data_IF_502494875886
#
_entry.id   IF_502494875886
#
_cell.length_a   1.000
_cell.length_b   1.000
_cell.length_c   1.000
_cell.angle_alpha   90.00
_cell.angle_beta   90.00
_cell.angle_gamma   90.00
#
_symmetry.space_group_name_H-M   'P 1'
#
loop_
_entity.id
_entity.type
_entity.pdbx_description
1 polymer ?
#
# COMPACT_ATOMS: atom_id res chain seq x y z
N UNK A 1 5.14 -6.34 -14.88
CA UNK A 1 3.88 -6.05 -15.81
C UNK A 1 3.92 -7.27 -16.69
N UNK A 2 2.91 -8.53 -16.04
CA UNK A 2 2.87 -9.49 -17.06
C UNK A 2 1.53 -10.42 -16.67
N UNK A 3 1.54 -11.24 -17.34
CA UNK A 3 -0.60 -11.96 -17.18
C UNK A 3 -0.69 -12.09 -15.68
N UNK A 4 0.16 -12.69 -14.62
CA UNK A 4 -0.20 -12.95 -13.83
C UNK A 4 -0.10 -11.66 -12.67
N UNK A 5 0.19 -10.56 -13.40
CA UNK A 5 0.27 -9.31 -12.44
C UNK A 5 -1.16 -9.19 -11.71
N UNK A 6 -1.16 -9.13 -10.87
CA UNK A 6 -2.18 -8.91 -9.91
C UNK A 6 -2.19 -6.83 -8.83
N UNK A 7 -1.17 -6.17 -9.21
CA UNK A 7 -1.09 -4.88 -8.39
C UNK A 7 0.13 -5.36 -7.60
N UNK A 8 -0.03 -6.64 -6.81
CA UNK A 8 0.42 -6.72 -5.07
C UNK A 8 1.46 -7.28 -5.64
N UNK A 9 2.76 -7.17 -4.94
CA UNK A 9 4.10 -7.88 -4.66
C UNK A 9 4.06 -9.69 -4.86
N UNK A 10 4.85 -10.69 -5.27
CA UNK A 10 4.96 -11.44 -4.77
C UNK A 10 4.28 -12.22 -6.51
N UNK A 11 3.64 -11.60 -7.28
CA UNK A 11 3.19 -12.29 -8.93
C UNK A 11 4.02 -13.49 -9.30
N UNK A 12 3.81 -14.55 -9.62
CA UNK A 12 4.68 -15.45 -10.34
C UNK A 12 5.01 -14.48 -11.65
N UNK A 13 6.39 -15.05 -11.33
CA UNK A 13 7.05 -14.26 -12.98
C UNK A 13 7.16 -15.77 -13.91
N UNK A 14 6.19 -15.83 -14.28
CA UNK A 14 6.69 -16.80 -15.73
C UNK A 14 6.96 -18.18 -15.16
N UNK A 15 7.83 -19.04 -16.27
CA UNK A 15 8.90 -20.31 -15.26
C UNK A 15 9.83 -19.61 -15.03
N UNK A 16 9.71 -18.77 -14.04
CA UNK A 16 11.50 -18.20 -13.38
C UNK A 16 10.96 -18.22 -12.19
N UNK A 17 9.76 -18.78 -11.79
CA UNK A 17 8.99 -18.78 -10.08
C UNK A 17 8.45 -17.39 -9.55
N UNK A 18 8.88 -17.68 -8.48
CA UNK A 18 7.59 -16.58 -7.55
C UNK A 18 8.93 -15.04 -6.81
N UNK A 19 8.71 -13.90 -6.78
CA UNK A 19 9.50 -13.14 -6.50
C UNK A 19 9.38 -12.65 -5.33
N UNK A 20 9.33 -12.94 -4.18
CA UNK A 20 8.63 -12.54 -2.26
C UNK A 20 9.59 -11.62 -2.39
N UNK A 21 10.78 -12.03 -2.26
CA UNK A 21 11.76 -11.31 -1.30
C UNK A 21 13.29 -10.96 -2.10
N UNK A 22 13.84 -10.17 -1.77
CA UNK A 22 15.58 -9.90 -2.67
C UNK A 22 15.69 -11.01 -2.35
N UNK A 23 16.06 -12.19 -1.78
CA UNK A 23 16.72 -13.38 -1.35
C UNK A 23 16.33 -14.62 -2.87
N UNK A 24 15.11 -14.06 -3.21
CA UNK A 24 14.67 -15.31 -4.65
C UNK A 24 15.23 -14.51 -5.48
N UNK A 25 16.24 -13.23 -5.99
CA UNK A 25 16.26 -12.79 -7.10
C UNK A 25 17.88 -13.71 -7.75
N UNK A 26 18.53 -14.14 -7.20
CA UNK A 26 19.80 -15.25 -7.62
C UNK A 26 19.29 -16.18 -8.09
N UNK A 27 17.92 -17.09 -7.60
CA UNK A 27 17.21 -17.79 -7.78
C UNK A 27 16.42 -18.00 -9.40
N UNK A 28 15.75 -16.64 -9.38
CA UNK A 28 15.30 -16.01 -10.73
C UNK A 28 16.28 -16.13 -11.81
N UNK A 29 17.43 -15.29 -11.23
CA UNK A 29 18.50 -15.22 -12.44
C UNK A 29 19.41 -15.78 -12.72
N UNK A 30 19.51 -17.38 -12.03
CA UNK A 30 20.04 -18.41 -12.49
C UNK A 30 19.46 -19.06 -13.43
N UNK A 31 18.03 -19.29 -13.48
CA UNK A 31 16.72 -19.86 -13.87
C UNK A 31 17.03 -19.16 -15.59
N UNK A 32 16.90 -17.25 -15.31
CA UNK A 32 17.01 -16.40 -16.37
C UNK A 32 18.42 -17.64 -17.34
N UNK A 33 19.29 -17.65 -16.92
CA UNK A 33 20.52 -17.49 -17.27
C UNK A 33 20.51 -19.40 -18.02
N UNK A 34 19.93 -20.10 -17.03
CA UNK A 34 19.68 -21.17 -18.06
C UNK A 34 19.05 -21.08 -19.01
N UNK A 35 17.84 -20.75 -18.96
CA UNK A 35 16.91 -20.39 -20.27
C UNK A 35 17.31 -19.59 -21.38
N UNK A 36 18.58 -18.69 -21.03
CA UNK A 36 19.25 -18.03 -22.46
C UNK A 36 21.14 -18.57 -22.83
N UNK A 37 20.69 -19.99 -22.27
CA UNK A 37 22.18 -20.95 -22.35
C UNK A 37 23.56 -19.40 -22.04
N UNK A 38 23.13 -18.61 -21.01
CA UNK A 38 24.62 -18.12 -21.26
C UNK A 38 24.24 -16.99 -19.70
N UNK A 39 25.62 -16.82 -19.19
CA UNK A 39 25.84 -15.70 -18.08
C UNK A 39 25.07 -14.34 -18.47
N UNK A 40 24.13 -13.65 -17.45
CA UNK A 40 23.81 -12.26 -17.71
C UNK A 40 24.68 -11.33 -16.55
N UNK A 41 24.62 -10.13 -16.89
CA UNK A 41 25.22 -9.33 -16.01
C UNK A 41 23.79 -8.10 -15.88
N UNK A 42 23.58 -7.90 -14.63
CA UNK A 42 22.22 -7.20 -13.93
C UNK A 42 21.66 -6.36 -14.97
N UNK A 43 22.52 -5.52 -15.64
CA UNK A 43 21.89 -4.71 -16.63
C UNK A 43 20.98 -5.26 -17.83
N UNK A 44 21.69 -6.78 -18.18
CA UNK A 44 20.67 -7.33 -19.49
C UNK A 44 19.63 -8.22 -18.80
N UNK A 45 19.83 -8.71 -17.60
CA UNK A 45 18.64 -9.29 -16.60
C UNK A 45 17.31 -7.72 -16.78
N UNK A 46 18.08 -6.90 -16.20
CA UNK A 46 17.01 -5.96 -15.84
C UNK A 46 16.42 -5.42 -17.47
N UNK A 47 17.34 -5.20 -18.21
CA UNK A 47 16.82 -4.96 -20.05
C UNK A 47 15.36 -6.15 -20.51
N UNK A 48 15.91 -7.38 -20.13
CA UNK A 48 15.42 -8.10 -20.62
C UNK A 48 13.83 -8.42 -19.73
N UNK A 49 13.76 -7.99 -18.78
CA UNK A 49 12.53 -7.98 -17.69
C UNK A 49 11.80 -6.76 -18.46
N UNK A 50 12.55 -5.41 -18.38
CA UNK A 50 12.12 -3.86 -18.88
C UNK A 50 11.28 -4.30 -20.27
N UNK A 51 12.00 -5.03 -21.18
CA UNK A 51 11.13 -5.26 -22.82
C UNK A 51 10.34 -6.07 -22.93
N UNK A 52 10.09 -7.28 -21.65
CA UNK A 52 9.06 -8.10 -21.59
C UNK A 52 7.99 -6.99 -20.87
N UNK A 53 7.92 -6.51 -20.03
CA UNK A 53 7.11 -5.34 -19.44
C UNK A 53 6.12 -4.46 -20.75
N UNK A 54 7.37 -3.99 -21.52
CA UNK A 54 6.95 -3.34 -22.70
C UNK A 54 5.97 -3.93 -24.10
N UNK A 55 6.56 -5.07 -23.93
CA UNK A 55 5.91 -6.49 -24.80
C UNK A 55 4.41 -6.25 -24.44
N UNK A 56 4.14 -6.58 -22.83
CA UNK A 56 3.22 -6.79 -22.40
C UNK A 56 1.84 -5.64 -22.56
N UNK A 57 2.89 -4.70 -22.34
CA UNK A 57 2.09 -2.87 -22.80
C UNK A 57 1.69 -2.93 -23.84
N UNK A 58 2.15 -2.75 -24.76
CA UNK A 58 2.11 -3.11 -26.52
C UNK A 58 1.02 -3.73 -26.58
N UNK A 59 1.43 -4.91 -26.33
CA UNK A 59 -0.04 -6.39 -26.97
C UNK A 59 -1.32 -6.21 -26.48
N UNK A 60 -1.05 -6.07 -25.18
CA UNK A 60 -2.44 -6.22 -23.79
C UNK A 60 -2.73 -4.97 -23.45
N UNK A 61 -3.19 -3.65 -24.29
CA UNK A 61 -3.60 -2.19 -23.62
C UNK A 61 -4.46 -2.51 -22.25
N UNK A 62 -5.60 -2.96 -22.95
CA UNK A 62 -6.72 -2.92 -22.35
C UNK A 62 -6.15 -3.64 -20.34
N UNK A 63 -5.83 -4.56 -20.76
CA UNK A 63 -5.10 -5.71 -19.15
C UNK A 63 -4.33 -4.53 -18.84
N UNK A 64 -3.48 -3.99 -19.40
CA UNK A 64 -2.92 -2.74 -18.93
C UNK A 64 -3.42 -1.77 -17.80
N UNK A 65 -4.20 -1.11 -18.55
CA UNK A 65 -5.04 0.13 -18.07
C UNK A 65 -5.70 -0.18 -17.05
N UNK A 66 -6.41 -1.77 -17.24
CA UNK A 66 -7.51 -2.24 -16.29
C UNK A 66 -6.61 -2.66 -14.88
N UNK A 67 -5.26 -2.78 -14.85
CA UNK A 67 -4.28 -3.09 -13.94
C UNK A 67 -3.80 -1.89 -13.04
N UNK A 68 -3.54 -0.98 -14.23
CA UNK A 68 -3.10 0.31 -13.58
C UNK A 68 -4.07 1.03 -12.55
N UNK A 69 -5.77 1.36 -13.09
CA UNK A 69 -6.59 1.74 -12.69
C UNK A 69 -7.05 0.77 -11.15
N UNK A 70 -6.76 -0.62 -11.30
CA UNK A 70 -7.16 -1.03 -9.91
C UNK A 70 -5.41 -0.88 -8.76
N UNK A 71 -4.23 -0.57 -9.79
CA UNK A 71 -2.99 -0.22 -8.97
C UNK A 71 -2.90 0.79 -7.92
N UNK A 72 -3.91 1.74 -8.93
CA UNK A 72 -4.03 3.13 -8.62
C UNK A 72 -5.89 2.80 -6.75
N UNK A 73 -6.62 2.35 -7.71
CA UNK A 73 -7.73 2.06 -6.20
C UNK A 73 -6.73 1.20 -4.91
N UNK A 74 -5.54 0.46 -5.58
CA UNK A 74 -5.01 0.12 -4.36
C UNK A 74 -3.92 0.83 -3.62
N UNK A 75 -3.69 1.80 -4.39
CA UNK A 75 -2.63 2.85 -3.97
C UNK A 75 -3.90 4.46 -3.13
N UNK A 76 -4.44 4.17 -3.43
CA UNK A 76 -5.60 5.42 -2.70
C UNK A 76 -6.40 5.11 -2.00
N UNK A 77 -6.88 3.66 -2.06
CA UNK A 77 -7.52 2.92 -1.10
C UNK A 77 -7.54 2.71 0.54
N UNK A 78 -8.10 2.31 1.56
CA UNK A 78 -8.36 2.41 2.68
C UNK A 78 -7.22 1.31 3.23
N UNK A 79 -7.04 0.39 2.52
CA UNK A 79 -6.46 -1.09 3.39
C UNK A 79 -4.88 -0.51 2.91
N UNK A 80 -4.05 -0.90 3.83
CA UNK A 80 -2.44 -0.69 3.99
C UNK A 80 -2.04 -2.22 3.35
N UNK A 81 -1.78 -2.23 2.01
CA UNK A 81 -0.92 -3.70 1.78
C UNK A 81 0.20 -3.90 2.01
N UNK A 82 0.88 -4.91 2.73
CA UNK A 82 2.33 -5.03 3.26
C UNK A 82 3.28 -6.06 2.09
N UNK A 83 4.14 -5.57 2.14
CA UNK A 83 5.27 -6.56 1.04
C UNK A 83 5.64 -7.53 1.66
N UNK A 84 6.33 -7.57 3.33
CA UNK A 84 7.13 -8.43 3.71
C UNK A 84 5.75 -8.91 5.00
N UNK A 85 5.05 -7.77 5.26
CA UNK A 85 4.36 -8.25 6.83
C UNK A 85 2.90 -7.87 6.45
N UNK A 86 2.02 -8.73 7.38
CA UNK A 86 0.59 -8.53 6.86
C UNK A 86 0.12 -7.77 7.65
N UNK A 87 0.34 -6.16 7.56
CA UNK A 87 -0.01 -5.06 8.41
C UNK A 87 -1.29 -5.02 9.19
N UNK A 88 -2.02 -5.27 8.61
CA UNK A 88 -3.50 -5.56 9.05
C UNK A 88 -3.77 -6.46 10.08
N UNK A 89 -2.95 -7.45 10.47
CA UNK A 89 -2.98 -8.44 11.77
C UNK A 89 -2.06 -7.79 13.31
N UNK A 90 -1.09 -7.61 12.60
CA UNK A 90 0.08 -6.75 13.36
C UNK A 90 -0.93 -5.40 13.79
N UNK A 91 -1.37 -4.56 13.18
CA UNK A 91 -2.27 -3.27 14.05
C UNK A 91 -2.97 -4.15 15.01
N UNK A 92 -3.74 -5.42 14.56
CA UNK A 92 -4.96 -6.00 15.45
C UNK A 92 -3.99 -6.72 16.86
N UNK A 93 -3.25 -7.31 16.39
CA UNK A 93 -2.18 -7.73 17.57
C UNK A 93 -1.97 -6.81 18.29
N UNK A 94 -1.26 -5.52 18.41
CA UNK A 94 -0.95 -4.23 18.94
C UNK A 94 -1.80 -3.87 19.56
N UNK A 95 -1.75 -3.43 20.93
CA UNK A 95 -2.54 -2.90 21.96
C UNK A 95 -2.80 -1.19 21.75
N UNK A 96 -1.46 -0.36 21.13
CA UNK A 96 -1.33 0.64 20.89
C UNK A 96 -1.72 1.16 19.48
N UNK A 97 -1.71 0.30 18.64
CA UNK A 97 -2.31 0.35 17.32
C UNK A 97 -3.46 -0.06 16.81
N UNK A 98 -4.07 -0.64 17.70
CA UNK A 98 -5.43 -0.96 17.52
C UNK A 98 -6.55 0.16 17.40
N UNK A 99 -6.21 0.94 18.60
CA UNK A 99 -6.88 2.00 18.35
C UNK A 99 -6.83 3.56 17.54
N UNK A 100 -5.75 3.31 17.06
CA UNK A 100 -5.06 4.40 16.37
C UNK A 100 -6.57 5.13 15.60
N UNK A 101 -6.83 5.44 15.18
CA UNK A 101 -8.21 6.22 14.50
C UNK A 101 -7.58 6.88 13.56
N UNK A 102 -6.53 7.30 12.95
CA UNK A 102 -5.84 7.05 11.62
C UNK A 102 -5.89 6.22 11.09
N UNK A 103 -6.43 5.90 9.92
CA UNK A 103 -5.80 5.20 8.22
C UNK A 103 -5.94 5.93 7.65
N UNK A 104 -5.43 5.40 6.37
CA UNK A 104 -5.18 6.29 5.13
C UNK A 104 -6.17 7.36 4.12
N UNK A 105 -7.37 6.33 4.56
CA UNK A 105 -8.49 7.25 3.74
C UNK A 105 -8.61 8.00 4.45
N UNK A 106 -8.89 8.29 5.88
CA UNK A 106 -9.41 9.61 6.41
C UNK A 106 -8.30 10.96 6.38
N UNK A 107 -6.83 10.50 6.83
CA UNK A 107 -5.28 11.44 6.39
C UNK A 107 -6.02 11.92 4.92
N UNK A 108 -5.95 10.90 4.01
CA UNK A 108 -6.10 11.89 2.15
C UNK A 108 -7.54 12.13 2.16
N UNK A 109 -8.85 12.15 2.93
CA UNK A 109 -9.99 13.00 2.83
C UNK A 109 -10.05 14.41 3.63
N UNK A 110 -8.66 14.06 4.56
CA UNK A 110 -8.94 15.71 5.48
C UNK A 110 -7.86 16.91 4.25
N UNK A 111 -6.82 15.39 3.78
CA UNK A 111 -5.75 16.44 2.59
C UNK A 111 -6.75 17.33 1.76
N UNK A 112 -7.47 16.11 0.93
CA UNK A 112 -8.44 17.11 -0.09
C UNK A 112 -9.48 18.37 0.43
N UNK A 113 -10.02 17.77 1.44
CA UNK A 113 -10.97 18.94 1.80
C UNK A 113 -9.99 21.04 2.39
N UNK A 114 -8.65 20.25 3.30
CA UNK A 114 -7.87 21.47 3.20
C UNK A 114 -7.35 21.88 1.94
N UNK A 115 -6.92 21.15 0.68
CA UNK A 115 -6.20 22.28 -0.37
C UNK A 115 -7.70 22.08 -1.09
N UNK A 116 -8.89 21.71 -0.96
CA UNK A 116 -10.14 22.54 -1.78
C UNK A 116 -10.53 23.83 -1.01
N UNK A 117 -10.20 23.47 0.53
CA UNK A 117 -10.28 25.02 1.52
C UNK A 117 -9.41 26.17 0.87
N UNK A 118 -8.50 25.79 0.47
CA UNK A 118 -6.99 26.51 0.11
C UNK A 118 -7.42 27.19 -1.45
N UNK A 119 -7.77 26.31 -2.33
CA UNK A 119 -7.60 26.75 -3.95
C UNK A 119 -9.52 27.45 -3.72
N UNK A 120 -10.40 27.41 -3.05
CA UNK A 120 -11.79 27.97 -3.19
C UNK A 120 -11.89 29.13 -2.71
N UNK A 121 -10.59 29.18 -1.74
CA UNK A 121 -10.60 30.64 -0.98
C UNK A 121 -9.30 31.75 -1.97
N UNK A 122 -8.39 31.18 -2.59
CA UNK A 122 -7.31 31.34 -3.81
C UNK A 122 -8.37 32.21 -5.15
N UNK A 123 -9.42 31.25 -5.34
CA UNK A 123 -10.22 31.51 -6.61
C UNK A 123 -11.54 32.25 -6.45
N UNK A 124 -11.90 32.58 -5.34
CA UNK A 124 -13.05 34.06 -4.63
C UNK A 124 -12.37 34.87 -4.13
N UNK A 125 -10.71 34.93 -4.28
CA UNK A 125 -10.04 36.21 -3.43
C UNK A 125 -10.47 37.07 -2.43
N UNK A 126 -11.16 36.10 -1.75
CA UNK A 126 -11.55 36.39 -0.29
C UNK A 126 -11.10 35.36 0.49
N UNK A 127 -9.39 36.55 0.66
CA UNK A 127 -9.29 35.38 1.93
C UNK A 127 -9.42 36.44 3.43
N UNK A 128 -10.03 36.02 4.42
CA UNK A 128 -11.00 36.24 5.48
C UNK A 128 -9.74 37.06 6.40
N UNK A 129 -8.86 36.61 6.43
CA UNK A 129 -7.45 37.18 6.75
C UNK A 129 -6.43 38.14 6.17
N UNK A 130 -6.80 38.43 5.01
CA UNK A 130 -5.61 39.25 3.88
C UNK A 130 -4.69 38.89 3.54
N UNK A 131 -4.25 38.12 3.68
CA UNK A 131 -2.77 37.15 3.11
C UNK A 131 -2.98 37.15 1.72
N UNK A 132 -1.78 36.96 0.99
CA UNK A 132 -1.41 37.01 -0.44
C UNK A 132 -2.28 35.52 -1.51
N UNK A 133 -1.97 36.40 -2.54
CA UNK A 133 -2.55 35.17 -3.59
C UNK A 133 -1.58 33.92 -3.60
N UNK A 134 -0.71 33.70 -3.02
CA UNK A 134 0.39 32.91 -2.83
C UNK A 134 0.19 31.40 -1.81
N UNK A 135 -1.43 31.69 -1.48
CA UNK A 135 -1.50 29.87 -0.94
C UNK A 135 -1.99 29.48 -1.81
N UNK A 136 -3.19 29.81 -2.87
CA UNK A 136 -3.49 29.13 -3.88
C UNK A 136 -2.31 28.36 -4.90
N UNK A 137 -0.71 28.78 -4.83
CA UNK A 137 0.29 28.15 -5.07
C UNK A 137 0.94 27.37 -4.95
N UNK A 138 0.62 27.56 -3.25
CA UNK A 138 1.34 26.52 -2.33
C UNK A 138 0.66 25.38 -2.32
N UNK A 139 -0.70 25.91 -2.22
CA UNK A 139 -1.78 24.33 -2.45
C UNK A 139 -1.37 23.40 -3.74
N UNK A 140 -1.63 24.03 -4.44
CA UNK A 140 -1.22 23.86 -6.28
C UNK A 140 0.26 23.09 -6.13
N UNK A 141 1.24 23.55 -5.71
CA UNK A 141 2.47 22.99 -5.49
C UNK A 141 2.72 21.33 -4.75
N UNK A 142 1.85 21.73 -3.29
CA UNK A 142 1.81 20.89 -2.41
C UNK A 142 1.08 19.14 -3.53
N UNK A 143 -0.27 19.97 -3.93
CA UNK A 143 -1.24 18.73 -4.37
C UNK A 143 -0.42 18.21 -5.67
N UNK A 144 0.68 18.85 -6.17
CA UNK A 144 1.02 18.15 -7.59
C UNK A 144 2.26 17.70 -6.88
N UNK A 145 3.28 17.84 -6.40
CA UNK A 145 4.34 17.64 -5.36
C UNK A 145 3.76 15.57 -5.02
N UNK A 146 2.62 15.71 -3.87
CA UNK A 146 1.62 14.72 -3.71
C UNK A 146 1.45 13.92 -5.06
N UNK A 147 1.03 14.27 -5.76
CA UNK A 147 0.83 13.71 -7.05
C UNK A 147 1.86 12.81 -7.57
N UNK A 148 2.84 13.96 -8.37
CA UNK A 148 4.07 13.38 -9.05
C UNK A 148 4.99 12.03 -8.01
N UNK A 149 4.81 11.88 -6.33
CA UNK A 149 4.99 11.09 -5.49
C UNK A 149 3.89 10.13 -5.38
N UNK A 150 2.69 10.24 -5.49
CA UNK A 150 2.10 8.60 -6.48
C UNK A 150 1.68 8.14 -7.36
N UNK A 151 2.29 9.18 -8.11
CA UNK A 151 1.89 8.33 -9.31
C UNK A 151 3.35 7.65 -10.13
N UNK A 152 4.30 8.04 -9.64
CA UNK A 152 5.59 7.52 -9.50
C UNK A 152 6.02 6.19 -9.11
N UNK A 153 4.99 5.68 -7.87
CA UNK A 153 4.36 4.08 -7.63
C UNK A 153 4.47 3.30 -8.59
N UNK A 154 3.11 4.20 -9.59
CA UNK A 154 2.57 3.28 -10.31
C UNK A 154 3.21 2.15 -11.21
N UNK A 155 4.32 2.58 -11.66
CA UNK A 155 5.34 1.65 -12.57
C UNK A 155 5.18 0.44 -11.97
N UNK A 156 5.15 0.10 -10.80
CA UNK A 156 5.51 -0.71 -9.67
C UNK A 156 4.67 -1.63 -8.97
N UNK A 157 4.93 -2.29 -8.29
CA UNK A 157 3.93 -3.25 -7.03
C UNK A 157 3.54 -1.93 -5.97
N UNK A 158 2.13 -1.97 -5.45
CA UNK A 158 1.31 -1.12 -4.48
C UNK A 158 2.16 -1.71 -3.50
N UNK A 159 2.59 -0.79 -2.53
CA UNK A 159 2.75 -1.44 -0.64
C UNK A 159 2.36 0.28 -0.14
N UNK A 160 2.08 -0.32 0.43
CA UNK A 160 1.98 0.94 2.22
C UNK A 160 2.87 1.57 2.15
N UNK A 161 3.92 1.10 2.41
CA UNK A 161 5.18 1.14 2.63
C UNK A 161 6.05 2.79 1.59
N UNK A 162 5.44 2.50 0.74
CA UNK A 162 5.23 3.37 -0.86
C UNK A 162 4.68 4.78 -0.61
N UNK A 163 3.61 4.77 0.35
CA UNK A 163 2.75 6.17 0.53
C UNK A 163 3.45 6.85 1.45
N UNK A 164 4.37 6.46 2.30
CA UNK A 164 4.75 6.81 3.44
C UNK A 164 5.28 8.31 3.23
N UNK A 165 6.02 8.63 2.31
CA UNK A 165 6.80 10.03 1.89
C UNK A 165 5.32 11.02 1.28
N UNK A 166 4.63 10.65 1.07
CA UNK A 166 3.26 11.47 0.48
C UNK A 166 2.06 11.90 1.71
N UNK A 167 2.51 11.19 3.18
CA UNK A 167 1.47 11.29 4.39
C UNK A 167 2.43 12.74 5.09
N UNK A 168 3.33 13.16 4.78
CA UNK A 168 3.91 14.31 5.98
C UNK A 168 2.67 15.82 5.18
N UNK A 169 3.25 15.72 3.76
CA UNK A 169 2.33 16.26 2.73
C UNK A 169 0.84 16.36 3.07
N UNK A 170 0.23 15.74 2.85
CA UNK A 170 -1.61 15.66 3.22
C UNK A 170 -1.82 15.53 4.51
N UNK A 171 -0.72 15.40 5.59
CA UNK A 171 -1.13 16.08 7.02
C UNK A 171 -1.08 17.29 6.80
N UNK A 172 0.03 17.96 6.40
CA UNK A 172 -0.32 19.45 5.80
C UNK A 172 -1.59 19.70 5.44
N UNK A 173 -2.48 19.51 4.78
CA UNK A 173 -3.44 19.81 4.14
C UNK A 173 -4.65 19.66 5.34
N UNK A 174 -4.18 18.20 5.79
CA UNK A 174 -5.49 18.08 6.68
C UNK A 174 -5.57 18.82 7.63
N UNK A 175 -4.77 19.31 8.58
CA UNK A 175 -4.14 20.03 9.76
C UNK A 175 -4.82 21.09 8.90
N UNK A 176 -4.73 22.22 7.42
CA UNK A 176 -5.61 23.21 7.68
C UNK A 176 -7.12 23.02 7.21
N UNK A 177 -7.29 22.40 6.91
CA UNK A 177 -8.51 21.55 6.50
C UNK A 177 -9.72 21.49 8.11
N UNK A 178 -8.70 21.35 8.80
CA UNK A 178 -9.38 20.79 9.92
C UNK A 178 -9.38 22.15 10.51
N UNK A 179 -8.03 22.83 10.68
CA UNK A 179 -8.32 24.33 11.37
C UNK A 179 -9.23 25.42 10.96
N UNK A 180 -9.01 25.44 9.31
CA UNK A 180 -10.64 26.18 8.68
C UNK A 180 -11.54 26.25 8.87
N UNK A 181 -11.94 24.30 9.07
CA UNK A 181 -13.41 24.20 9.44
C UNK A 181 -13.97 24.57 11.02
N UNK A 182 -12.80 24.53 12.06
CA UNK A 182 -12.95 24.82 13.21
C UNK A 182 -13.37 26.41 13.09
N UNK A 183 -12.43 27.49 12.66
CA UNK A 183 -12.89 28.43 12.53
C UNK A 183 -13.86 29.02 11.74
N UNK A 184 -14.91 28.42 11.15
CA UNK A 184 -16.08 28.43 10.36
C UNK A 184 -17.06 28.15 11.36
N UNK A 185 -16.85 26.88 12.49
CA UNK A 185 -17.59 26.44 13.51
C UNK A 185 -17.91 27.55 14.77
N UNK A 186 -16.47 28.21 14.67
CA UNK A 186 -16.37 29.49 15.85
C UNK A 186 -17.37 30.62 15.51
N UNK A 187 -17.09 30.89 14.22
CA UNK A 187 -17.60 32.09 13.05
C UNK A 187 -19.73 31.88 13.15
N UNK A 188 -19.68 30.42 13.86
CA UNK A 188 -21.24 30.43 13.60
C UNK A 188 -21.75 29.91 11.96
N UNK A 189 -20.50 29.86 10.98
CA UNK A 189 -20.94 29.90 9.52
C UNK A 189 -21.78 28.60 9.32
N UNK A 190 -22.82 27.81 10.05
CA UNK A 190 -23.54 26.28 9.73
C UNK A 190 -23.47 26.23 8.07
N UNK A 191 -23.92 27.39 6.96
CA UNK A 191 -23.89 26.97 5.50
C UNK A 191 -22.07 26.07 5.53
N UNK A 192 -21.34 26.53 5.79
CA UNK A 192 -20.11 26.58 5.33
C UNK A 192 -19.69 25.15 6.05
N UNK A 193 -19.96 25.27 7.90
CA UNK A 193 -19.48 24.22 7.73
C UNK A 193 -19.88 22.93 7.64
N UNK A 194 -21.37 22.55 6.98
CA UNK A 194 -22.32 21.26 6.88
C UNK A 194 -21.49 21.43 4.64
N UNK A 195 -20.92 22.11 4.16
CA UNK A 195 -21.08 21.67 3.40
C UNK A 195 -19.10 21.14 3.34
N UNK A 196 -18.60 21.64 3.95
CA UNK A 196 -17.09 20.93 4.13
C UNK A 196 -16.79 19.41 5.09
N UNK A 197 -18.22 19.78 5.27
CA UNK A 197 -18.46 18.34 6.34
C UNK A 197 -18.70 17.41 5.37
N UNK A 198 -19.69 17.79 4.15
CA UNK A 198 -20.15 16.91 3.32
C UNK A 198 -19.29 16.56 2.35
N UNK A 199 -18.25 17.62 2.14
CA UNK A 199 -17.51 17.02 1.14
C UNK A 199 -16.17 16.07 2.05
N UNK A 200 -16.06 16.13 3.00
CA UNK A 200 -15.06 15.29 3.97
C UNK A 200 -15.91 14.17 4.08
N UNK A 201 -17.20 14.30 4.19
CA UNK A 201 -17.88 12.69 4.32
C UNK A 201 -17.91 11.79 3.07
N UNK A 202 -18.08 12.75 1.59
CA UNK A 202 -18.63 12.27 0.57
C UNK A 202 -16.58 12.04 0.08
N UNK A 203 -15.36 12.46 0.30
CA UNK A 203 -14.54 11.89 0.64
C UNK A 203 -13.63 10.87 0.79
N UNK A 204 -14.29 10.51 1.86
CA UNK A 204 -14.25 9.85 3.08
C UNK A 204 -14.81 8.53 2.73
N UNK A 205 -16.06 8.42 2.14
CA UNK A 205 -16.89 7.36 1.46
C UNK A 205 -16.35 6.72 -0.03
N UNK A 206 -15.64 8.12 -0.85
CA UNK A 206 -15.29 7.52 -1.93
C UNK A 206 -13.82 6.85 -1.93
N UNK A 207 -12.96 7.00 -0.47
CA UNK A 207 -11.81 6.42 -0.42
C UNK A 207 -12.31 5.20 0.13
N UNK A 208 -13.35 4.96 0.72
CA UNK A 208 -13.46 4.40 1.99
C UNK A 208 -14.42 2.43 1.07
N UNK A 209 -14.32 3.14 0.28
CA UNK A 209 -15.98 2.52 -0.80
C UNK A 209 -14.55 1.52 -2.28
N UNK A 210 -13.77 2.32 -2.26
CA UNK A 210 -12.90 1.81 -3.40
C UNK A 210 -12.71 0.29 -3.58
N UNK A 211 -12.52 -0.38 -4.36
CA UNK A 211 -12.67 -2.03 -4.61
C UNK A 211 -11.49 -2.29 -4.66
N UNK A 212 -11.97 -3.17 -3.32
CA UNK A 212 -10.84 -4.04 -3.01
C UNK A 212 -10.78 -5.57 -2.90
N UNK A 213 -10.44 -6.72 -3.73
CA UNK A 213 -11.04 -7.73 -3.51
C UNK A 213 -9.70 -8.21 -2.32
N UNK A 214 -10.26 -8.20 -1.35
CA UNK A 214 -9.67 -8.59 0.32
C UNK A 214 -9.26 -10.03 0.07
N UNK A 215 -8.12 -10.43 0.00
CA UNK A 215 -7.80 -12.21 0.39
C UNK A 215 -6.99 -12.36 1.50
N UNK A 216 -8.87 -12.08 3.17
CA UNK A 216 -8.23 -11.95 4.41
C UNK A 216 -7.58 -13.62 4.81
N UNK A 217 -7.91 -14.80 4.09
CA UNK A 217 -7.39 -16.00 4.64
C UNK A 217 -5.89 -16.30 3.76
N UNK A 218 -5.96 -15.65 3.01
CA UNK A 218 -4.11 -16.24 2.23
C UNK A 218 -3.39 -15.37 3.12
N UNK A 219 -3.82 -14.10 3.81
CA UNK A 219 -2.71 -13.38 4.22
C UNK A 219 -2.57 -13.70 6.00
N UNK A 220 -3.91 -14.66 6.61
CA UNK A 220 -4.17 -14.78 7.72
C UNK A 220 -3.14 -16.11 8.02
N UNK A 221 -2.74 -16.93 7.13
CA UNK A 221 -2.10 -18.02 6.88
C UNK A 221 -0.58 -17.40 7.06
N UNK A 222 -0.21 -16.65 5.90
CA UNK A 222 0.89 -15.89 5.89
C UNK A 222 1.23 -15.09 7.73
N UNK A 223 0.57 -14.44 8.22
CA UNK A 223 0.70 -13.97 9.58
C UNK A 223 1.54 -14.80 10.33
N UNK A 224 0.22 -15.88 10.48
CA UNK A 224 0.91 -17.22 11.71
C UNK A 224 2.28 -17.84 10.79
N UNK A 225 2.51 -18.18 9.95
CA UNK A 225 4.02 -18.52 9.45
C UNK A 225 4.76 -17.48 9.95
N UNK A 226 5.07 -16.42 9.31
CA UNK A 226 5.62 -15.24 9.79
C UNK A 226 6.17 -15.31 11.23
N UNK A 227 5.20 -15.54 12.00
CA UNK A 227 4.95 -14.94 13.54
C UNK A 227 5.73 -16.42 14.66
N UNK A 228 5.37 -17.81 13.46
CA UNK A 228 5.69 -19.06 13.97
C UNK A 228 7.27 -19.50 13.09
N UNK A 229 8.05 -18.86 12.48
CA UNK A 229 9.29 -18.67 11.97
C UNK A 229 10.20 -17.58 13.16
N UNK A 230 9.12 -16.93 13.61
CA UNK A 230 10.02 -15.71 14.74
C UNK A 230 10.16 -16.42 16.01
N UNK A 231 9.42 -17.17 16.56
CA UNK A 231 9.49 -17.95 17.54
C UNK A 231 10.47 -18.95 17.69
N UNK A 232 10.42 -19.99 16.45
CA UNK A 232 11.52 -20.78 15.77
C UNK A 232 12.84 -20.56 16.00
N UNK A 233 12.92 -19.12 15.39
CA UNK A 233 14.44 -18.86 15.29
C UNK A 233 15.01 -18.33 16.37
N UNK A 234 14.07 -17.91 17.34
CA UNK A 234 14.52 -17.31 18.96
C UNK A 234 15.72 -18.13 19.59
N UNK A 235 15.33 -19.45 19.06
CA UNK A 235 16.11 -20.60 19.51
C UNK A 235 15.30 -20.99 20.98
N UNK A 236 14.62 -20.80 21.47
CA UNK A 236 14.09 -20.83 23.34
C UNK A 236 13.44 -22.05 22.99
N UNK A 237 13.66 -23.21 23.96
CA UNK A 237 12.95 -23.75 24.43
C UNK A 237 11.52 -23.93 24.09
N UNK A 238 11.75 -22.94 25.36
CA UNK A 238 10.22 -22.85 26.04
C UNK A 238 8.84 -21.64 24.68
N UNK A 239 9.71 -21.35 23.53
CA UNK A 239 8.74 -21.02 22.50
C UNK A 239 8.75 -21.69 21.27
N UNK A 240 9.10 -22.60 21.50
CA UNK A 240 8.71 -23.69 20.51
C UNK A 240 7.50 -24.58 20.53
N UNK A 241 6.65 -24.31 21.98
CA UNK A 241 5.37 -24.28 21.36
C UNK A 241 4.46 -23.83 21.28
N UNK A 242 5.18 -22.49 21.30
CA UNK A 242 4.18 -20.88 20.53
C UNK A 242 4.74 -21.29 19.02
N UNK A 243 5.65 -21.76 18.40
CA UNK A 243 5.91 -21.72 17.10
C UNK A 243 5.23 -22.69 16.56
N UNK A 244 4.92 -23.98 17.21
CA UNK A 244 4.09 -24.55 16.39
C UNK A 244 2.50 -24.22 16.21
N UNK A 245 2.40 -23.75 17.49
CA UNK A 245 0.50 -23.39 17.82
C UNK A 245 0.71 -22.33 16.37
N UNK A 246 1.53 -21.91 16.27
CA UNK A 246 1.60 -20.55 14.83
C UNK A 246 1.81 -21.52 13.60
N UNK A 247 2.20 -22.47 13.01
CA UNK A 247 2.28 -23.30 11.94
C UNK A 247 1.20 -23.96 12.02
N UNK A 248 0.38 -24.40 12.94
CA UNK A 248 -0.98 -25.42 13.06
C UNK A 248 -1.79 -24.42 12.51
N UNK A 249 -2.12 -23.26 13.08
CA UNK A 249 -2.79 -22.14 12.50
C UNK A 249 -2.34 -21.67 11.48
N UNK A 250 -1.50 -21.43 10.61
CA UNK A 250 -1.00 -21.23 9.27
C UNK A 250 -1.41 -22.45 8.34
N UNK A 251 -1.39 -23.35 8.92
CA UNK A 251 -2.10 -24.67 7.44
C UNK A 251 -3.36 -24.94 8.00
N UNK A 252 -4.15 -24.70 9.18
CA UNK A 252 -5.47 -24.54 9.00
C UNK A 252 -6.12 -23.07 8.22
N UNK A 253 -5.72 -22.08 8.36
CA UNK A 253 -6.08 -21.26 7.27
C UNK A 253 -5.94 -20.80 6.02
N UNK A 254 -4.74 -21.53 5.34
CA UNK A 254 -4.65 -22.39 4.50
C UNK A 254 -3.43 -23.28 4.55
N UNK A 255 -4.41 -24.48 3.99
CA UNK A 255 -4.00 -25.75 3.99
C UNK A 255 -3.16 -26.50 2.39
N UNK A 256 -2.69 -25.61 1.52
CA UNK A 256 -2.40 -25.70 0.58
C UNK A 256 -0.78 -25.11 0.03
N UNK A 257 -0.54 -23.84 0.94
CA UNK A 257 0.53 -23.35 1.46
C UNK A 257 1.56 -24.40 1.96
N UNK A 258 2.94 -24.64 1.24
CA UNK A 258 3.89 -25.47 1.25
C UNK A 258 4.84 -24.81 2.59
N UNK A 259 4.80 -23.58 3.05
CA UNK A 259 5.98 -23.06 3.88
C UNK A 259 5.54 -23.43 5.03
N UNK A 260 4.51 -23.72 5.64
CA UNK A 260 3.97 -23.37 7.09
C UNK A 260 4.41 -25.28 7.17
N UNK A 261 3.68 -26.14 6.69
CA UNK A 261 4.51 -27.44 6.70
C UNK A 261 5.69 -28.13 6.54
N UNK A 262 6.57 -27.40 5.85
CA UNK A 262 8.04 -27.59 6.23
C UNK A 262 8.58 -27.02 7.28
N UNK A 263 8.17 -26.03 7.54
CA UNK A 263 8.60 -25.21 8.80
C UNK A 263 8.46 -26.57 10.07
N UNK A 264 6.89 -26.52 9.79
CA UNK A 264 6.11 -27.55 11.30
C UNK A 264 7.39 -28.90 10.99
N UNK A 265 7.80 -29.74 9.97
CA UNK A 265 8.29 -30.77 9.61
C UNK A 265 9.36 -30.56 10.23
N UNK A 266 10.42 -29.58 10.10
CA UNK A 266 11.48 -29.20 10.51
C UNK A 266 11.19 -28.51 12.32
N UNK A 267 10.49 -28.14 12.81
CA UNK A 267 10.36 -28.08 13.84
C UNK A 267 10.18 -29.37 15.06
N UNK A 268 9.36 -30.38 14.27
CA UNK A 268 9.11 -31.60 15.03
C UNK A 268 10.15 -32.34 14.98
N UNK A 269 11.38 -32.07 13.94
CA UNK A 269 11.99 -33.28 14.02
C UNK A 269 13.41 -32.63 14.37
N UNK A 270 13.70 -31.49 15.53
CA UNK A 270 14.58 -30.99 16.21
C UNK A 270 14.22 -31.68 17.77
#
# INVERSE_FOLDING_TARGET
NNEYANGLAAPAISELGEFGTCFDYPAIVAKLEKKLGRRLKHSEVSAWFAGQAGRFISEKPGKFVGLLVKKLCLLLGPVEIGHNKVIYYERKSSLLLRYLPANFALIMSLAVVGLGQMLFGAWRGRDEAGRSPQRGEVALLVGLLAGMLLISILPFFVSSRYRLPVIPLLLLGGAYGLVGLWRKLSARNWPAVACWAGVLVAAYAGVALMPYRHQPRLRLAKWHCDRGLYYFQSGQSDQYAQAESHFRKAIQADSKDADPHYALGVLLHK
#
